data_IF_624359265912
#
_entry.id   IF_624359265912
#
_cell.length_a   1.000
_cell.length_b   1.000
_cell.length_c   1.000
_cell.angle_alpha   90.00
_cell.angle_beta   90.00
_cell.angle_gamma   90.00
#
_symmetry.space_group_name_H-M   'P 1'
#
loop_
_entity.id
_entity.type
_entity.pdbx_description
1 polymer ?
#
# COMPACT_ATOMS: atom_id res chain seq x y z
N UNK A 1 -1.33 13.11 -1.76
CA UNK A 1 -2.23 12.72 -0.78
C UNK A 1 -3.75 11.58 -1.49
N UNK A 2 -4.32 12.04 -2.42
CA UNK A 2 -6.17 11.92 -3.03
C UNK A 2 -5.95 9.94 -2.53
N UNK A 3 -4.84 9.16 -3.26
CA UNK A 3 -4.22 8.11 -3.44
C UNK A 3 -4.26 7.15 -2.23
N UNK A 4 -4.03 7.32 -1.04
CA UNK A 4 -3.66 7.32 0.14
C UNK A 4 -5.44 7.28 1.22
N UNK A 5 -5.73 8.43 0.60
CA UNK A 5 -7.24 8.39 1.32
C UNK A 5 -8.13 7.00 0.65
N UNK A 6 -8.35 6.96 -0.80
CA UNK A 6 -8.66 5.87 -1.26
C UNK A 6 -8.26 4.51 -0.87
N UNK A 7 -6.83 4.43 -0.43
CA UNK A 7 -6.65 3.22 0.21
C UNK A 7 -7.26 2.57 1.50
N UNK A 8 -6.83 3.96 2.39
CA UNK A 8 -7.76 4.12 3.49
C UNK A 8 -9.39 3.47 3.56
N UNK A 9 -9.92 3.47 3.04
CA UNK A 9 -11.03 3.92 2.65
C UNK A 9 -11.65 2.06 2.56
N UNK A 10 -10.73 1.74 1.37
CA UNK A 10 -10.72 0.12 0.92
C UNK A 10 -9.81 -0.82 1.85
N UNK A 11 -9.22 -0.10 2.91
CA UNK A 11 -8.22 -0.98 3.66
C UNK A 11 -9.41 -1.88 4.66
N UNK A 12 -10.34 -1.43 5.09
CA UNK A 12 -11.14 -2.27 6.07
C UNK A 12 -11.76 -3.87 5.66
N UNK A 13 -12.47 -3.34 4.17
CA UNK A 13 -12.91 -4.99 3.62
C UNK A 13 -11.38 -5.56 3.34
N UNK A 14 -10.83 -5.35 2.49
CA UNK A 14 -9.42 -5.91 2.20
C UNK A 14 -8.77 -6.57 3.60
N UNK A 15 -8.44 -6.25 4.65
CA UNK A 15 -7.86 -6.90 5.48
C UNK A 15 -8.53 -7.69 6.17
N UNK A 16 -10.00 -7.58 6.32
CA UNK A 16 -10.98 -8.80 6.70
C UNK A 16 -10.72 -10.04 5.77
N UNK A 17 -10.29 -9.92 4.18
CA UNK A 17 -9.68 -11.23 3.81
C UNK A 17 -8.30 -11.37 3.50
N UNK A 18 -7.45 -10.96 4.86
CA UNK A 18 -5.96 -10.67 4.42
C UNK A 18 -5.53 -10.94 6.21
N UNK A 19 -5.89 -12.07 6.25
CA UNK A 19 -5.17 -12.16 8.30
C UNK A 19 -5.55 -11.03 8.88
N UNK A 20 -7.22 -10.76 9.31
CA UNK A 20 -7.65 -9.32 9.94
C UNK A 20 -6.85 -9.28 11.33
N UNK A 21 -6.40 -10.46 11.91
CA UNK A 21 -5.55 -10.34 13.03
C UNK A 21 -4.06 -10.19 13.03
N UNK A 22 -3.54 -10.14 11.85
CA UNK A 22 -1.96 -10.20 11.78
C UNK A 22 -1.69 -8.50 11.59
N UNK A 23 -1.53 -7.99 12.77
CA UNK A 23 -1.10 -6.59 12.81
C UNK A 23 0.70 -6.67 13.82
N UNK A 24 1.44 -7.22 12.41
CA UNK A 24 2.52 -7.06 14.04
C UNK A 24 3.44 -5.86 14.20
N UNK A 25 2.79 -4.67 14.00
CA UNK A 25 2.93 -3.08 14.49
C UNK A 25 2.24 -2.94 15.80
N UNK A 26 0.95 -3.70 15.65
CA UNK A 26 0.61 -3.53 17.20
C UNK A 26 0.57 -4.61 18.41
N UNK A 27 1.01 -5.96 17.28
CA UNK A 27 1.04 -7.13 18.19
C UNK A 27 2.90 -7.61 17.51
N UNK A 28 3.79 -7.29 17.95
CA UNK A 28 5.27 -7.35 17.89
C UNK A 28 5.84 -8.77 18.06
N UNK A 29 4.84 -9.54 18.85
CA UNK A 29 5.11 -11.29 18.91
C UNK A 29 4.95 -11.90 17.42
N UNK A 30 4.45 -11.21 16.98
CA UNK A 30 3.24 -11.47 15.32
C UNK A 30 4.36 -11.33 14.30
N UNK A 31 5.35 -10.49 14.73
CA UNK A 31 7.18 -9.98 13.71
C UNK A 31 7.79 -11.55 13.05
N UNK A 32 7.55 -12.15 12.03
CA UNK A 32 8.39 -12.95 11.40
C UNK A 32 9.93 -12.63 10.98
N UNK A 33 10.00 -11.32 11.29
CA UNK A 33 11.69 -10.66 10.92
C UNK A 33 12.70 -10.75 11.90
N UNK A 34 13.69 -11.27 11.53
CA UNK A 34 14.74 -11.32 12.55
C UNK A 34 15.13 -10.53 13.48
N UNK A 35 15.94 -10.73 14.08
CA UNK A 35 16.78 -9.29 14.90
C UNK A 35 17.80 -9.48 14.65
N UNK A 36 18.32 -8.12 14.12
CA UNK A 36 19.74 -7.64 13.69
C UNK A 36 20.47 -6.81 14.67
N UNK A 37 21.84 -6.71 14.83
CA UNK A 37 22.25 -5.91 15.86
C UNK A 37 22.68 -4.27 14.92
N UNK A 38 22.35 -3.56 15.77
CA UNK A 38 22.61 -2.02 15.21
C UNK A 38 24.42 -1.76 14.71
N UNK A 39 25.22 -2.42 15.60
CA UNK A 39 26.59 -2.45 15.14
C UNK A 39 26.64 -3.55 13.61
N UNK A 40 25.80 -4.13 13.22
CA UNK A 40 25.75 -4.29 11.53
C UNK A 40 25.25 -3.81 10.84
N UNK A 41 24.75 -2.21 11.25
CA UNK A 41 23.84 -1.55 10.19
C UNK A 41 25.24 -0.46 10.10
N UNK A 42 25.09 0.01 8.64
CA UNK A 42 25.98 1.52 8.50
C UNK A 42 25.20 2.68 8.33
N UNK A 43 25.41 4.04 8.13
CA UNK A 43 25.40 5.02 7.95
C UNK A 43 24.92 5.47 6.49
N UNK A 44 23.83 5.43 5.89
CA UNK A 44 23.26 5.96 4.83
C UNK A 44 23.70 7.30 4.56
N UNK A 45 24.69 8.19 3.91
CA UNK A 45 24.31 9.60 3.66
C UNK A 45 23.34 9.80 2.16
N UNK A 46 22.68 10.61 2.46
CA UNK A 46 21.83 10.98 1.32
C UNK A 46 22.19 11.68 -0.15
N UNK A 47 23.85 12.42 0.15
CA UNK A 47 24.54 12.91 -0.99
C UNK A 47 24.87 11.82 -1.55
N UNK A 48 24.92 10.26 -1.29
CA UNK A 48 25.70 9.44 -1.55
C UNK A 48 24.44 8.19 -1.96
N UNK A 49 23.01 8.61 -1.98
CA UNK A 49 22.32 7.93 -2.89
C UNK A 49 22.13 8.29 -4.00
N UNK A 50 21.75 7.27 -4.90
CA UNK A 50 21.70 7.43 -6.24
C UNK A 50 20.05 7.60 -6.57
N UNK A 51 19.74 8.99 -7.31
CA UNK A 51 18.80 9.57 -7.67
C UNK A 51 17.84 8.59 -8.39
N UNK A 52 16.88 7.57 -7.57
CA UNK A 52 16.09 7.08 -8.45
C UNK A 52 14.85 7.35 -9.21
N UNK A 53 14.51 7.66 -10.43
CA UNK A 53 13.52 8.41 -11.39
C UNK A 53 12.33 7.31 -11.08
N UNK A 54 11.25 6.98 -10.40
CA UNK A 54 10.25 6.50 -9.80
C UNK A 54 9.58 7.26 -10.74
N UNK A 55 9.53 8.32 -11.79
CA UNK A 55 8.35 8.88 -12.05
C UNK A 55 8.13 8.06 -13.64
N UNK A 56 8.60 7.07 -14.43
CA UNK A 56 8.17 6.07 -15.00
C UNK A 56 7.56 4.97 -14.69
N UNK A 57 7.60 4.95 -13.07
CA UNK A 57 6.84 3.28 -12.63
C UNK A 57 5.57 3.37 -12.58
N UNK A 58 4.89 2.85 -13.78
CA UNK A 58 3.74 2.63 -13.29
C UNK A 58 2.98 1.19 -12.50
N UNK A 59 2.22 1.34 -11.77
CA UNK A 59 1.52 0.66 -10.95
C UNK A 59 1.02 -0.91 -11.53
N UNK A 60 1.91 -1.71 -11.68
CA UNK A 60 1.35 -2.88 -12.29
C UNK A 60 0.28 -3.48 -11.47
N UNK A 61 -1.05 -3.31 -12.38
CA UNK A 61 -2.11 -3.88 -12.21
C UNK A 61 -1.62 -5.37 -12.30
N UNK A 62 -1.69 -6.40 -11.29
CA UNK A 62 -1.70 -7.94 -11.80
C UNK A 62 -3.09 -8.11 -11.41
N UNK A 63 -3.85 -8.00 -13.05
CA UNK A 63 -5.03 -8.37 -14.27
C UNK A 63 -5.49 -9.65 -13.24
N UNK A 64 -6.27 -9.58 -12.29
CA UNK A 64 -7.09 -10.59 -12.25
C UNK A 64 -7.80 -10.66 -13.64
N UNK A 65 -7.82 -11.45 -14.57
CA UNK A 65 -8.28 -11.81 -15.75
C UNK A 65 -9.47 -12.23 -15.29
N UNK A 66 -10.72 -11.75 -15.24
CA UNK A 66 -11.75 -12.66 -14.63
C UNK A 66 -13.07 -11.84 -14.55
N UNK A 67 -13.57 -11.51 -15.67
CA UNK A 67 -15.09 -11.17 -16.18
C UNK A 67 -15.70 -9.96 -15.95
N UNK A 68 -16.51 -9.69 -16.43
CA UNK A 68 -17.50 -8.69 -16.34
C UNK A 68 -18.11 -7.46 -15.39
N UNK A 69 -18.38 -6.02 -16.17
CA UNK A 69 -19.28 -5.47 -15.74
C UNK A 69 -19.78 -4.43 -15.07
N UNK A 70 -19.67 -3.08 -15.85
CA UNK A 70 -20.98 -2.47 -14.26
C UNK A 70 -20.32 -1.24 -14.27
N UNK A 71 -20.85 -0.57 -15.36
CA UNK A 71 -20.67 1.34 -15.82
C UNK A 71 -21.43 1.66 -14.70
N UNK A 72 -20.11 2.54 -14.08
CA UNK A 72 -20.75 3.87 -13.01
C UNK A 72 -21.21 4.86 -13.60
N UNK A 73 -22.37 5.29 -14.11
CA UNK A 73 -22.75 6.73 -14.27
C UNK A 73 -22.19 7.81 -13.60
N UNK A 74 -21.15 8.79 -14.03
CA UNK A 74 -20.93 10.02 -13.83
C UNK A 74 -22.49 10.64 -14.01
N UNK A 75 -23.24 11.21 -12.64
CA UNK A 75 -24.34 12.14 -12.71
C UNK A 75 -24.60 13.01 -11.93
N UNK A 76 -23.66 14.55 -12.20
CA UNK A 76 -23.31 15.43 -11.16
C UNK A 76 -25.66 15.94 -11.53
N UNK A 77 -26.36 16.33 -11.02
CA UNK A 77 -26.88 16.79 -10.17
C UNK A 77 -27.06 17.53 -9.18
N UNK A 78 -26.13 18.61 -9.20
CA UNK A 78 -26.79 20.07 -8.12
C UNK A 78 -27.91 19.76 -7.74
N UNK A 79 -27.79 20.48 -6.01
CA UNK A 79 -28.44 20.87 -4.96
C UNK A 79 -29.89 21.84 -5.54
N UNK A 80 -30.67 21.33 -4.72
CA UNK A 80 -31.59 22.69 -3.88
C UNK A 80 -32.67 21.75 -2.78
#
# INVERSE_FOLDING_TARGET
MKKMYKACIKYPEWKQKHQPHFKPWLHPEQSPLPSLALSELSVQHADSLENIDESTVTESREERAGGAGGEGSDDDTSLT
#
